data_IF_199659998073
#
_entry.id   IF_199659998073
#
_cell.length_a   1.000
_cell.length_b   1.000
_cell.length_c   1.000
_cell.angle_alpha   90.00
_cell.angle_beta   90.00
_cell.angle_gamma   90.00
#
_symmetry.space_group_name_H-M   'P 1'
#
loop_
_entity.id
_entity.type
_entity.pdbx_description
1 polymer ?
#
# COMPACT_ATOMS: atom_id res chain seq x y z
N UNK A 1 -13.17 29.09 -35.87
CA UNK A 1 -13.49 27.44 -35.68
C UNK A 1 -11.84 27.31 -35.79
N UNK A 2 -11.09 27.42 -34.66
CA UNK A 2 -9.69 26.41 -34.58
C UNK A 2 -9.84 25.47 -35.02
N UNK A 3 -9.24 24.70 -35.87
CA UNK A 3 -8.84 23.65 -36.72
C UNK A 3 -8.55 22.58 -35.53
N UNK A 4 -9.15 21.59 -35.30
CA UNK A 4 -8.28 20.38 -34.09
C UNK A 4 -7.12 19.60 -35.25
N UNK A 5 -6.12 20.25 -34.48
CA UNK A 5 -4.50 19.68 -35.23
C UNK A 5 -4.86 17.60 -34.85
N UNK A 6 -4.29 17.48 -35.64
CA UNK A 6 -4.50 15.70 -35.83
C UNK A 6 -3.91 15.60 -34.39
N UNK A 7 -2.73 15.93 -34.08
CA UNK A 7 -1.60 16.10 -33.39
C UNK A 7 -2.48 16.05 -31.90
N UNK A 8 -3.61 17.19 -31.99
CA UNK A 8 -4.02 17.12 -30.20
C UNK A 8 -5.50 15.99 -30.39
N UNK A 9 -5.41 15.41 -31.49
CA UNK A 9 -6.49 14.06 -31.42
C UNK A 9 -5.76 12.71 -30.90
N UNK A 10 -5.15 12.49 -31.72
CA UNK A 10 -3.75 11.89 -31.50
C UNK A 10 -2.78 11.74 -30.03
N UNK A 11 -2.83 12.60 -29.34
CA UNK A 11 -2.18 13.14 -27.66
C UNK A 11 -3.76 12.79 -27.58
N UNK A 12 -4.79 12.70 -27.23
CA UNK A 12 -6.11 12.59 -26.93
C UNK A 12 -6.12 11.05 -27.20
N UNK A 13 -6.05 10.37 -28.14
CA UNK A 13 -6.26 9.05 -27.94
C UNK A 13 -5.10 7.83 -27.52
N UNK A 14 -3.62 8.89 -27.64
CA UNK A 14 -3.16 8.07 -26.36
C UNK A 14 -3.06 8.13 -25.45
N UNK A 15 -3.34 9.57 -24.52
CA UNK A 15 -4.24 9.29 -22.91
C UNK A 15 -4.97 8.88 -22.87
N UNK A 16 -6.10 8.50 -24.00
CA UNK A 16 -7.36 7.65 -23.59
C UNK A 16 -6.54 6.23 -23.57
N UNK A 17 -5.65 5.65 -23.94
CA UNK A 17 -5.22 4.31 -23.95
C UNK A 17 -3.95 3.70 -22.73
N UNK A 18 -3.72 4.76 -22.00
CA UNK A 18 -2.76 4.75 -20.84
C UNK A 18 -3.40 4.64 -19.55
N UNK A 19 -4.26 2.79 -19.85
CA UNK A 19 -4.91 2.13 -18.58
C UNK A 19 -3.56 1.70 -17.72
N UNK A 20 -3.29 2.63 -16.93
CA UNK A 20 -2.07 2.97 -16.15
C UNK A 20 -3.08 1.67 -14.66
N UNK A 21 -2.58 0.22 -14.74
CA UNK A 21 -2.79 -0.52 -13.99
C UNK A 21 -2.25 0.05 -12.49
N UNK A 22 -3.97 -0.26 -11.57
CA UNK A 22 -4.05 0.08 -10.16
C UNK A 22 -3.63 -0.62 -9.26
N UNK A 23 -2.28 -0.36 -8.81
CA UNK A 23 -2.02 -1.44 -7.51
C UNK A 23 -2.18 -0.79 -5.86
N UNK A 24 -2.69 -1.26 -4.99
CA UNK A 24 -3.15 -1.42 -3.76
C UNK A 24 -1.15 -1.16 -2.89
N UNK A 25 -1.14 -0.34 -2.16
CA UNK A 25 0.39 -0.15 -1.88
C UNK A 25 -0.28 -0.28 -0.06
N UNK A 26 0.39 -1.98 0.02
CA UNK A 26 0.42 -1.96 1.50
C UNK A 26 2.10 -2.58 2.87
N UNK A 27 2.00 -2.49 3.56
CA UNK A 27 3.37 -3.16 4.10
C UNK A 27 3.39 -4.55 4.64
N UNK A 28 4.65 -5.10 4.18
CA UNK A 28 4.37 -6.85 4.46
C UNK A 28 3.45 -6.85 5.74
N UNK A 29 2.76 -7.95 5.38
CA UNK A 29 1.63 -8.70 6.39
C UNK A 29 1.94 -9.03 7.83
N UNK A 30 1.41 -8.83 8.84
CA UNK A 30 1.75 -8.46 10.00
C UNK A 30 0.87 -9.57 10.38
N UNK A 31 1.51 -10.46 11.77
CA UNK A 31 0.70 -11.56 12.34
C UNK A 31 0.39 -11.17 13.30
N UNK A 32 -1.36 -11.12 13.75
CA UNK A 32 -1.56 -10.85 15.18
C UNK A 32 -2.29 -11.20 15.84
N UNK A 33 -2.17 -11.47 16.80
CA UNK A 33 -2.74 -12.55 18.18
C UNK A 33 -4.26 -12.15 17.82
N UNK A 34 -5.54 -12.72 17.75
CA UNK A 34 -6.80 -12.46 17.22
C UNK A 34 -7.63 -12.33 18.07
N UNK A 35 -7.12 -12.30 19.66
CA UNK A 35 -7.81 -11.82 21.16
C UNK A 35 -6.90 -10.43 21.28
N UNK A 36 -6.15 -9.87 20.83
CA UNK A 36 -5.45 -8.48 20.24
C UNK A 36 -6.16 -8.05 20.00
N UNK A 37 -6.73 -8.51 18.26
CA UNK A 37 -7.42 -7.81 17.59
C UNK A 37 -8.93 -7.42 17.91
N UNK A 38 -9.33 -8.21 18.99
CA UNK A 38 -10.72 -8.41 19.34
C UNK A 38 -10.88 -6.94 20.44
N UNK A 39 -9.24 -6.63 20.97
CA UNK A 39 -9.15 -5.86 22.18
C UNK A 39 -9.36 -4.76 21.61
N UNK A 40 -8.87 -4.03 20.18
CA UNK A 40 -8.34 -3.30 19.55
C UNK A 40 -9.36 -1.77 19.71
N UNK A 41 -8.76 -0.83 20.45
CA UNK A 41 -9.42 0.35 20.72
C UNK A 41 -8.68 1.66 19.77
N UNK A 42 -9.31 2.97 19.84
CA UNK A 42 -8.74 3.88 19.10
C UNK A 42 -7.82 4.28 20.30
N UNK A 43 -6.68 4.86 19.79
CA UNK A 43 -5.49 4.90 20.67
C UNK A 43 -4.24 4.02 20.49
N UNK A 44 -4.81 3.05 20.36
CA UNK A 44 -3.86 1.82 20.75
C UNK A 44 -2.47 1.78 19.20
N UNK A 45 -1.38 1.56 19.98
CA UNK A 45 -0.44 1.56 18.73
C UNK A 45 0.10 0.28 18.28
N UNK A 46 -0.04 -0.11 17.16
CA UNK A 46 0.48 -1.58 16.37
C UNK A 46 1.51 -1.49 15.97
N UNK A 47 2.56 -1.94 16.57
CA UNK A 47 3.89 -2.15 15.92
C UNK A 47 4.01 -3.30 15.10
N UNK A 48 5.04 -2.43 13.36
CA UNK A 48 4.64 -3.17 12.78
C UNK A 48 6.62 -4.37 12.33
N UNK A 49 6.99 -4.28 13.78
CA UNK A 49 8.53 -5.01 13.10
C UNK A 49 9.12 -4.21 12.14
N UNK A 50 9.13 -3.46 11.55
CA UNK A 50 9.57 -2.43 10.86
C UNK A 50 10.53 -1.07 10.92
N UNK A 51 12.24 -1.29 10.91
CA UNK A 51 12.89 -0.36 11.06
C UNK A 51 13.15 0.86 9.82
N UNK A 52 12.55 0.38 8.49
CA UNK A 52 12.46 1.11 7.50
C UNK A 52 11.07 1.17 6.93
N UNK A 53 11.37 1.82 5.92
CA UNK A 53 9.77 1.92 5.15
C UNK A 53 9.74 0.78 3.91
N UNK A 54 9.48 -0.94 4.09
CA UNK A 54 9.78 -1.60 3.41
C UNK A 54 7.93 -1.66 2.61
N UNK A 55 7.77 -1.73 1.53
CA UNK A 55 6.42 -1.61 1.15
C UNK A 55 6.61 -2.66 -0.03
N UNK A 56 5.15 -3.03 -0.59
CA UNK A 56 4.45 -3.77 -1.38
C UNK A 56 3.68 -3.91 -2.07
N UNK A 57 3.46 -3.90 -3.60
CA UNK A 57 2.88 -3.12 -4.61
C UNK A 57 2.13 -4.79 -5.04
N UNK A 58 0.22 -4.82 -4.46
CA UNK A 58 -0.11 -5.99 -4.90
C UNK A 58 -1.36 -5.57 -6.11
N UNK A 59 -1.38 -6.09 -7.45
CA UNK A 59 -2.20 -5.91 -8.29
C UNK A 59 -2.85 -7.49 -8.57
N UNK A 60 -4.20 -7.43 -9.01
CA UNK A 60 -5.38 -8.23 -9.11
C UNK A 60 -4.94 -9.03 -9.96
N UNK A 61 -4.29 -8.30 -11.20
CA UNK A 61 -4.05 -8.64 -12.35
C UNK A 61 -2.46 -9.02 -12.55
N UNK A 62 -1.98 -7.81 -12.46
CA UNK A 62 -0.07 -8.12 -12.74
C UNK A 62 0.67 -8.53 -11.82
N UNK A 63 0.28 -8.93 -10.50
CA UNK A 63 1.30 -10.01 -9.84
C UNK A 63 1.95 -8.94 -8.60
N UNK A 64 2.88 -9.17 -8.11
CA UNK A 64 3.04 -8.36 -7.02
C UNK A 64 4.69 -8.32 -7.11
N UNK A 65 5.08 -6.83 -6.30
CA UNK A 65 6.35 -6.75 -6.09
C UNK A 65 6.35 -5.87 -4.89
N UNK A 66 7.79 -5.79 -4.23
CA UNK A 66 8.47 -5.38 -3.32
C UNK A 66 8.95 -3.98 -3.92
N UNK A 67 8.84 -3.45 -2.76
CA UNK A 67 9.26 -2.24 -3.17
C UNK A 67 9.80 -0.80 -1.86
N UNK A 68 10.79 -0.55 -2.26
CA UNK A 68 11.53 0.62 -0.86
C UNK A 68 11.74 1.67 -1.19
N UNK A 69 11.71 2.76 -0.22
CA UNK A 69 11.55 3.96 -0.48
C UNK A 69 13.22 4.62 -0.80
N UNK A 70 12.64 5.18 -2.04
CA UNK A 70 14.23 5.60 -2.42
C UNK A 70 14.14 7.51 -2.31
N UNK A 71 13.34 8.32 -2.33
CA UNK A 71 14.18 9.32 -2.32
C UNK A 71 12.40 10.15 -1.19
N UNK A 72 12.84 11.07 -0.37
CA UNK A 72 11.53 12.53 0.06
C UNK A 72 11.72 13.72 -0.46
N UNK A 73 13.15 13.91 -0.84
CA UNK A 73 13.14 15.64 -1.26
C UNK A 73 12.82 16.00 -2.30
N UNK A 74 12.16 15.13 -3.43
CA UNK A 74 11.38 15.43 -4.67
C UNK A 74 9.84 15.11 -4.70
N UNK A 75 9.30 14.46 -3.86
CA UNK A 75 8.19 14.24 -3.44
C UNK A 75 8.44 12.20 -3.13
N UNK A 76 7.77 11.37 -2.48
CA UNK A 76 7.97 10.50 -1.66
C UNK A 76 8.05 9.64 -3.12
N UNK A 77 9.14 8.76 -3.30
CA UNK A 77 9.04 7.76 -4.60
C UNK A 77 9.56 5.96 -4.05
N UNK A 78 9.10 5.25 -4.42
CA UNK A 78 8.76 4.01 -3.90
C UNK A 78 9.73 3.04 -5.32
N UNK A 79 10.88 2.56 -4.90
CA UNK A 79 12.12 1.69 -5.96
C UNK A 79 11.29 0.59 -6.18
N UNK A 80 11.11 -0.08 -7.01
CA UNK A 80 10.95 -1.63 -7.03
C UNK A 80 11.74 -2.51 -6.87
N UNK A 81 12.12 -3.60 -6.27
CA UNK A 81 13.32 -3.93 -5.79
C UNK A 81 12.93 -5.57 -6.46
N UNK A 82 12.09 -6.23 -6.32
CA UNK A 82 12.11 -7.34 -6.63
C UNK A 82 10.67 -8.06 -6.71
N UNK A 83 10.56 -8.75 -7.94
CA UNK A 83 9.20 -8.99 -8.10
C UNK A 83 8.52 -10.57 -7.67
N UNK A 84 7.65 -10.70 -6.45
CA UNK A 84 7.06 -11.62 -5.64
C UNK A 84 6.28 -12.34 -6.64
N UNK A 85 6.56 -13.85 -6.61
CA UNK A 85 5.60 -14.60 -7.46
C UNK A 85 4.15 -15.07 -6.65
N UNK A 86 4.00 -15.07 -5.50
CA UNK A 86 2.81 -15.08 -5.13
C UNK A 86 2.56 -13.85 -3.88
N UNK A 87 1.34 -13.39 -3.67
CA UNK A 87 1.39 -12.79 -2.40
C UNK A 87 1.29 -13.56 -1.37
N UNK A 88 2.23 -12.95 0.01
CA UNK A 88 2.87 -13.34 1.13
C UNK A 88 2.02 -14.65 1.77
N UNK A 89 2.42 -16.01 2.19
CA UNK A 89 2.00 -17.00 2.76
C UNK A 89 0.73 -16.72 3.54
N UNK A 90 -0.24 -16.87 3.93
CA UNK A 90 -1.05 -16.75 4.71
C UNK A 90 -1.25 -17.55 6.05
N UNK A 91 -0.54 -16.91 6.98
CA UNK A 91 -0.05 -17.79 8.01
C UNK A 91 -1.57 -17.71 9.21
N UNK A 92 -2.82 -17.91 8.35
CA UNK A 92 -3.76 -18.01 9.39
C UNK A 92 -3.86 -19.39 10.83
N UNK A 93 -3.66 -19.16 11.89
CA UNK A 93 -3.71 -20.07 12.48
C UNK A 93 -5.06 -19.73 13.36
N UNK A 94 -5.33 -20.81 13.86
CA UNK A 94 -5.94 -20.57 15.39
C UNK A 94 -6.38 -19.65 16.14
N UNK A 95 -4.68 -19.09 16.40
CA UNK A 95 -4.16 -18.20 17.20
C UNK A 95 -4.25 -17.12 17.18
N UNK A 96 -3.38 -16.72 15.44
CA UNK A 96 -2.96 -15.77 14.76
C UNK A 96 -3.83 -14.84 13.87
N UNK A 97 -3.77 -13.91 13.18
CA UNK A 97 -4.61 -13.72 11.87
C UNK A 97 -3.08 -12.57 11.13
N UNK A 98 -2.94 -12.76 10.09
CA UNK A 98 -2.71 -12.64 8.98
C UNK A 98 -3.65 -10.31 8.89
N UNK A 99 -2.64 -9.55 9.11
CA UNK A 99 -3.67 -8.32 8.67
C UNK A 99 -2.47 -7.50 7.49
N UNK A 100 -3.62 -7.33 6.77
CA UNK A 100 -3.15 -6.09 6.04
C UNK A 100 -3.41 -4.93 5.99
N UNK A 101 -1.93 -4.24 5.93
CA UNK A 101 -1.89 -2.87 5.90
C UNK A 101 -1.63 -1.91 4.73
N UNK A 102 -2.66 -1.44 4.53
CA UNK A 102 -2.76 -0.79 2.91
C UNK A 102 -2.81 0.72 3.29
N UNK A 103 -1.81 1.80 2.79
CA UNK A 103 -1.92 2.70 2.69
C UNK A 103 -2.40 4.06 0.98
N UNK A 104 -2.97 2.84 0.61
CA UNK A 104 -3.97 3.36 -0.63
C UNK A 104 -3.50 2.94 -2.18
N UNK A 105 -3.80 3.01 -3.08
CA UNK A 105 -3.58 2.59 -3.86
C UNK A 105 -2.91 3.60 -5.04
N UNK A 106 -2.06 3.07 -5.96
CA UNK A 106 -1.35 3.91 -7.15
C UNK A 106 -1.70 3.75 -8.22
N UNK A 107 -1.60 4.18 -9.16
CA UNK A 107 -1.70 4.01 -11.28
C UNK A 107 -0.21 4.28 -11.13
N UNK A 108 0.36 3.08 -11.80
CA UNK A 108 1.79 3.05 -12.56
C UNK A 108 1.41 2.72 -13.72
N UNK A 109 2.58 2.08 -14.51
CA UNK A 109 2.82 1.13 -15.44
C UNK A 109 3.71 0.48 -15.07
N UNK A 110 3.38 -0.96 -15.61
CA UNK A 110 3.88 -2.15 -15.43
C UNK A 110 5.32 -2.20 -14.33
N UNK A 111 4.93 -3.28 -13.21
CA UNK A 111 6.18 -3.39 -12.45
C UNK A 111 7.77 -3.95 -12.51
N UNK A 112 8.13 -2.75 -13.04
CA UNK A 112 10.00 -3.78 -13.49
C UNK A 112 10.99 -3.51 -11.97
N UNK A 113 11.69 -4.31 -12.08
CA UNK A 113 12.73 -3.80 -11.41
C UNK A 113 13.47 -2.92 -11.50
N UNK A 114 14.03 -2.07 -10.41
CA UNK A 114 14.71 -1.05 -10.45
C UNK A 114 13.69 0.26 -10.80
N UNK A 115 12.70 0.01 -11.33
CA UNK A 115 11.40 1.63 -11.74
C UNK A 115 11.30 2.22 -10.39
N UNK A 116 11.21 3.76 -10.32
CA UNK A 116 11.12 4.33 -9.29
C UNK A 116 9.24 4.91 -9.56
N UNK A 117 8.00 4.69 -8.70
CA UNK A 117 7.12 4.69 -8.67
C UNK A 117 6.92 6.42 -7.64
N UNK A 118 5.86 7.16 -8.37
CA UNK A 118 5.51 8.10 -7.55
C UNK A 118 4.57 8.00 -6.79
N UNK A 119 4.59 8.13 -5.16
CA UNK A 119 3.51 8.03 -4.39
C UNK A 119 2.68 9.25 -4.00
N UNK A 120 2.57 10.05 -4.60
CA UNK A 120 1.51 11.37 -3.96
C UNK A 120 0.83 10.72 -3.56
N UNK A 121 -0.11 10.00 -4.15
CA UNK A 121 -1.43 9.45 -3.65
C UNK A 121 -1.31 8.73 -2.24
N UNK A 122 -0.37 8.27 -2.01
CA UNK A 122 -0.01 7.56 -0.71
C UNK A 122 -0.44 8.45 0.34
N UNK A 123 -1.16 8.56 1.63
CA UNK A 123 -1.37 9.30 2.78
C UNK A 123 -1.27 8.73 3.49
N UNK A 124 0.03 9.28 4.55
CA UNK A 124 0.22 8.52 5.71
C UNK A 124 -0.58 8.57 6.94
N UNK A 125 -1.71 9.95 7.11
CA UNK A 125 -2.62 9.48 7.92
C UNK A 125 -4.35 8.99 7.21
N UNK A 126 -4.23 8.70 6.65
CA UNK A 126 -5.09 7.52 6.28
C UNK A 126 -4.69 5.78 5.91
N UNK A 127 -4.24 5.30 6.96
CA UNK A 127 -3.84 4.16 6.93
C UNK A 127 -4.86 3.22 7.22
N UNK A 128 -5.14 1.62 6.35
CA UNK A 128 -6.53 0.90 6.21
C UNK A 128 -5.60 -0.27 6.68
N UNK A 129 -6.53 -0.93 7.47
CA UNK A 129 -6.37 -2.16 8.44
C UNK A 129 -7.46 -3.37 7.80
N UNK A 130 -6.94 -4.49 7.58
CA UNK A 130 -8.18 -5.52 6.77
C UNK A 130 -7.29 -6.61 7.15
N UNK A 131 -8.51 -7.23 7.53
CA UNK A 131 -8.15 -8.89 7.99
C UNK A 131 -9.17 -9.65 6.70
N UNK A 132 -8.98 -10.60 6.68
CA UNK A 132 -9.53 -11.54 5.59
C UNK A 132 -10.37 -10.73 4.66
N UNK A 133 -9.67 -9.62 3.82
CA UNK A 133 -10.39 -8.59 2.88
C UNK A 133 -11.17 -7.94 3.70
N UNK A 134 -11.50 -7.65 4.87
CA UNK A 134 -12.45 -6.81 5.53
C UNK A 134 -11.56 -5.60 6.60
N UNK A 135 -12.35 -4.19 6.01
CA UNK A 135 -11.72 -3.41 7.06
C UNK A 135 -12.53 -3.93 8.32
N UNK A 136 -10.84 -3.33 9.18
CA UNK A 136 -10.58 -3.59 10.80
C UNK A 136 -10.86 -2.08 11.30
N UNK A 137 -9.61 -1.97 10.73
CA UNK A 137 -9.45 -0.54 11.41
C UNK A 137 -9.28 0.76 10.57
N UNK A 138 -8.96 2.34 11.00
CA UNK A 138 -8.53 2.99 10.45
C UNK A 138 -7.35 3.81 11.41
N UNK A 139 -6.05 3.86 11.30
CA UNK A 139 -4.93 4.92 11.35
C UNK A 139 -4.41 5.37 11.27
N UNK A 140 -2.83 6.38 11.28
CA UNK A 140 -2.11 6.71 10.66
C UNK A 140 -0.92 5.99 11.19
N UNK A 141 0.29 6.33 10.01
CA UNK A 141 1.72 5.76 10.30
C UNK A 141 2.39 6.89 11.59
N UNK A 142 2.81 6.54 12.90
CA UNK A 142 3.48 7.17 13.74
C UNK A 142 4.76 6.42 13.78
N UNK A 143 5.87 7.31 13.96
CA UNK A 143 7.20 6.36 15.09
C UNK A 143 7.06 6.63 16.37
N UNK A 144 7.65 5.04 16.96
CA UNK A 144 7.78 4.86 17.82
C UNK A 144 9.15 3.68 18.60
N UNK A 145 10.06 4.76 19.00
CA UNK A 145 11.16 4.09 19.43
C UNK A 145 12.35 3.40 17.90
N UNK A 146 12.37 4.25 17.17
CA UNK A 146 12.78 4.35 15.87
C UNK A 146 11.80 3.41 15.14
N UNK A 147 10.54 2.80 15.14
CA UNK A 147 10.24 1.97 14.96
C UNK A 147 8.92 1.76 13.90
N UNK A 148 8.38 1.44 12.85
CA UNK A 148 7.45 2.12 12.53
C UNK A 148 5.78 1.52 12.81
N UNK A 149 5.15 2.33 13.35
CA UNK A 149 4.04 1.44 14.03
C UNK A 149 2.56 2.49 13.74
N UNK A 150 1.05 1.80 13.44
CA UNK A 150 0.14 2.30 13.12
C UNK A 150 -0.87 2.53 14.51
N UNK A 151 -0.86 3.50 14.64
CA UNK A 151 -1.81 4.42 15.85
C UNK A 151 -3.15 4.46 15.23
N UNK A 152 -4.12 3.51 15.56
CA UNK A 152 -5.38 3.32 15.76
C UNK A 152 -6.51 4.40 16.18
N UNK A 153 -6.96 5.05 15.14
CA UNK A 153 -7.65 6.15 14.90
C UNK A 153 -9.62 5.93 15.08
N UNK A 154 -10.22 4.58 14.38
CA UNK A 154 -10.96 4.07 14.51
C UNK A 154 -11.39 2.34 14.23
N UNK A 155 -11.94 2.09 14.77
CA UNK A 155 -11.92 0.77 14.78
C UNK A 155 -13.55 0.35 14.21
N UNK A 156 -13.71 -0.54 13.59
CA UNK A 156 -15.14 -1.15 12.64
C UNK A 156 -15.11 -2.37 13.81
N UNK A 157 -16.48 -2.35 14.44
CA UNK A 157 -17.29 -3.41 14.73
C UNK A 157 -17.10 -4.58 13.57
N UNK A 158 -16.39 -6.11 13.97
CA UNK A 158 -16.19 -7.00 13.36
C UNK A 158 -17.59 -8.12 13.39
#
# INVERSE_FOLDING_TARGET
MKAENQALRLERLMQKHQCHPEYEVCFPPVSVKKSALKKLTAGDLLLLGLEHMELQLLSKEDGCAKAVLSSYDKGMTIRITEHLKSPVKHVDSKKYKNLLISLGKLNSRVLEIGHTVETMQIDPEKVLLYAEEKLLAKGRLVTVDDEIAVEIKEVKEI
#
